data_IF_568202347024
#
_entry.id   IF_568202347024
#
_cell.length_a   1.000
_cell.length_b   1.000
_cell.length_c   1.000
_cell.angle_alpha   90.00
_cell.angle_beta   90.00
_cell.angle_gamma   90.00
#
_symmetry.space_group_name_H-M   'P 1'
#
loop_
_entity.id
_entity.type
_entity.pdbx_description
1 polymer ?
#
# COMPACT_ATOMS: atom_id res chain seq x y z
N UNK A 1 10.23 11.77 10.00
CA UNK A 1 9.68 11.73 11.86
C UNK A 1 10.28 12.98 12.37
N UNK A 2 9.51 13.39 13.75
CA UNK A 2 10.13 13.98 13.98
C UNK A 2 11.25 14.08 14.60
N UNK A 3 12.00 14.62 15.01
CA UNK A 3 13.41 14.96 15.78
C UNK A 3 12.73 14.33 17.33
N UNK A 4 14.09 13.63 17.69
CA UNK A 4 13.24 13.10 19.41
C UNK A 4 12.57 11.81 19.50
N UNK A 5 11.76 11.19 18.00
CA UNK A 5 11.02 10.10 18.15
C UNK A 5 12.13 9.12 17.12
N UNK A 6 11.47 8.03 17.38
CA UNK A 6 11.53 6.89 16.86
C UNK A 6 10.63 5.58 16.94
N UNK A 7 10.68 4.99 15.62
CA UNK A 7 10.21 3.14 15.35
C UNK A 7 10.84 2.71 16.76
N UNK A 8 9.77 2.04 17.51
CA UNK A 8 10.49 1.30 18.78
C UNK A 8 9.89 -0.74 18.20
N UNK A 9 8.73 -0.69 17.58
CA UNK A 9 8.66 -1.69 17.02
C UNK A 9 7.64 -1.34 16.10
N UNK A 10 7.51 -2.79 15.22
CA UNK A 10 6.65 -2.69 14.52
C UNK A 10 5.58 -4.07 15.03
N UNK A 11 4.22 -4.27 14.73
CA UNK A 11 3.25 -5.26 14.96
C UNK A 11 3.46 -6.19 13.62
N UNK A 12 2.78 -7.70 13.72
CA UNK A 12 2.76 -8.61 12.64
C UNK A 12 1.86 -7.45 11.25
N UNK A 13 2.37 -7.60 10.53
CA UNK A 13 1.32 -6.80 9.11
C UNK A 13 0.74 -7.87 8.79
N UNK A 14 -0.70 -6.82 8.91
CA UNK A 14 -2.27 -7.05 8.11
C UNK A 14 -1.54 -7.34 6.76
N UNK A 15 -2.95 -7.77 5.75
CA UNK A 15 -2.45 -8.10 4.64
C UNK A 15 -2.68 -6.17 3.83
N UNK A 16 -1.45 -6.46 3.28
CA UNK A 16 -0.89 -5.20 2.74
C UNK A 16 -2.09 -4.88 1.29
N UNK A 17 -2.89 -5.86 0.85
CA UNK A 17 -3.25 -5.46 -0.57
C UNK A 17 -4.61 -4.40 -0.34
N UNK A 18 -4.61 -4.14 -1.63
CA UNK A 18 -5.66 -3.06 -1.84
C UNK A 18 -6.94 -3.69 -2.10
N UNK A 19 -8.09 -2.99 -1.41
CA UNK A 19 -9.76 -3.66 -2.20
C UNK A 19 -10.31 -2.63 -3.06
N UNK A 20 -10.71 -2.62 -4.00
CA UNK A 20 -11.62 -1.83 -4.68
C UNK A 20 -13.48 -2.60 -3.66
N UNK A 21 -14.24 -1.63 -3.87
CA UNK A 21 -15.18 -1.35 -3.54
C UNK A 21 -16.12 -0.90 -4.25
N UNK A 22 -17.37 -1.53 -4.88
CA UNK A 22 -18.00 -0.70 -5.85
C UNK A 22 -19.62 -0.74 -5.36
N UNK A 23 -20.66 -0.01 -6.31
CA UNK A 23 -21.91 0.33 -6.17
C UNK A 23 -22.61 -1.43 -6.55
N UNK A 24 -22.14 -2.00 -7.43
CA UNK A 24 -23.04 -2.88 -8.56
C UNK A 24 -21.76 -3.74 -9.27
N UNK A 25 -20.81 -3.37 -9.46
CA UNK A 25 -19.50 -4.29 -10.29
C UNK A 25 -18.68 -4.94 -9.25
N UNK A 26 -17.97 -5.96 -8.98
CA UNK A 26 -17.23 -6.57 -8.28
C UNK A 26 -16.22 -6.49 -8.47
N UNK A 27 -15.77 -5.63 -10.47
CA UNK A 27 -14.24 -6.19 -10.02
C UNK A 27 -13.47 -4.93 -11.25
N UNK A 28 -12.83 -4.57 -11.09
CA UNK A 28 -11.87 -3.63 -11.77
C UNK A 28 -11.78 -3.73 -13.34
N UNK A 29 -12.29 -5.11 -14.07
CA UNK A 29 -12.32 -5.35 -15.32
C UNK A 29 -13.46 -4.88 -15.78
N UNK A 30 -14.51 -5.16 -15.04
CA UNK A 30 -16.19 -5.43 -15.12
C UNK A 30 -16.47 -3.64 -15.26
N UNK A 31 -15.45 -2.73 -14.51
CA UNK A 31 -16.57 -1.09 -13.95
C UNK A 31 -16.71 -0.65 -15.83
N UNK A 32 -18.12 -0.54 -15.87
CA UNK A 32 -18.09 0.18 -17.16
C UNK A 32 -16.88 1.54 -17.27
N UNK A 33 -17.32 1.82 -19.05
CA UNK A 33 -16.40 2.81 -19.58
C UNK A 33 -16.53 3.82 -19.09
N UNK A 34 -15.67 4.39 -18.53
CA UNK A 34 -15.41 5.82 -18.06
C UNK A 34 -16.37 6.36 -16.31
N UNK A 35 -16.34 4.68 -15.52
CA UNK A 35 -16.43 4.99 -14.33
C UNK A 35 -15.98 5.85 -13.55
N UNK A 36 -16.25 6.50 -12.26
CA UNK A 36 -16.00 6.82 -11.69
C UNK A 36 -15.27 6.41 -10.43
N UNK A 37 -13.52 6.18 -10.52
CA UNK A 37 -12.93 5.85 -9.57
C UNK A 37 -12.39 6.46 -8.23
N UNK A 38 -13.02 6.79 -7.19
CA UNK A 38 -12.41 7.44 -5.86
C UNK A 38 -11.14 6.98 -5.35
N UNK A 39 -10.31 7.96 -5.27
CA UNK A 39 -9.45 7.32 -4.66
C UNK A 39 -8.16 8.42 -4.83
N UNK A 40 -6.99 8.78 -3.65
CA UNK A 40 -6.51 10.52 -3.83
C UNK A 40 -4.85 10.13 -3.53
N UNK A 41 -4.65 8.69 -3.56
CA UNK A 41 -3.29 7.90 -3.64
C UNK A 41 -2.89 7.65 -5.34
N UNK A 42 -1.68 9.03 -5.31
CA UNK A 42 -1.34 8.89 -6.94
C UNK A 42 -0.59 7.77 -7.08
N UNK A 43 0.02 6.67 -6.34
CA UNK A 43 0.21 5.35 -6.54
C UNK A 43 -1.02 4.35 -7.44
N UNK A 44 -2.28 4.59 -6.70
CA UNK A 44 -3.09 3.90 -6.81
C UNK A 44 -3.67 4.44 -8.00
N UNK A 45 -3.82 5.58 -8.43
CA UNK A 45 -3.90 5.99 -9.82
C UNK A 45 -3.11 5.70 -11.00
N UNK A 46 -1.73 5.79 -10.90
CA UNK A 46 -1.02 5.63 -11.87
C UNK A 46 -1.50 3.83 -11.99
N UNK A 47 -1.53 2.94 -11.03
CA UNK A 47 -1.76 1.61 -11.70
C UNK A 47 -3.21 1.17 -12.09
N UNK A 48 -3.94 1.73 -11.61
CA UNK A 48 -5.57 1.39 -12.25
C UNK A 48 -5.50 2.47 -13.27
N UNK A 49 -5.01 3.72 -13.84
CA UNK A 49 -4.77 3.77 -15.28
C UNK A 49 -4.30 3.46 -16.04
N UNK A 50 -3.26 2.82 -16.01
CA UNK A 50 -2.21 1.65 -16.39
C UNK A 50 -3.20 0.39 -16.72
N UNK A 51 -3.67 0.08 -16.22
CA UNK A 51 -4.73 -1.58 -16.65
C UNK A 51 -5.56 -1.09 -17.09
N UNK A 52 -6.72 0.62 -16.73
CA UNK A 52 -7.95 0.48 -17.20
C UNK A 52 -8.16 2.45 -17.47
N UNK A 53 -7.66 2.53 -18.61
CA UNK A 53 -7.27 4.58 -19.04
C UNK A 53 -8.31 5.14 -19.74
N UNK A 54 -9.67 4.22 -19.47
CA UNK A 54 -10.97 4.42 -19.77
C UNK A 54 -11.87 5.31 -18.99
N UNK A 55 -10.68 4.95 -17.45
CA UNK A 55 -11.45 5.27 -16.41
C UNK A 55 -11.34 6.53 -15.56
N UNK A 56 -12.65 7.09 -14.78
CA UNK A 56 -12.55 8.84 -14.22
C UNK A 56 -11.96 8.93 -12.87
N UNK A 57 -10.57 8.92 -12.75
CA UNK A 57 -9.96 9.03 -11.53
C UNK A 57 -10.75 10.64 -10.70
N UNK A 58 -11.73 10.47 -9.92
CA UNK A 58 -11.64 11.60 -8.53
C UNK A 58 -11.35 11.45 -7.31
N UNK A 59 -11.01 12.39 -6.89
CA UNK A 59 -10.03 12.71 -5.16
C UNK A 59 -11.55 12.16 -4.59
N UNK A 60 -10.78 11.31 -3.46
CA UNK A 60 -11.60 10.60 -2.33
C UNK A 60 -10.69 10.66 -0.84
N UNK A 61 -11.01 12.11 0.06
CA UNK A 61 -10.59 12.49 0.96
C UNK A 61 -11.70 11.80 2.23
N UNK A 62 -11.56 11.79 3.42
CA UNK A 62 -11.94 11.29 4.54
C UNK A 62 -11.95 10.13 5.23
N UNK A 63 -12.28 9.85 6.25
CA UNK A 63 -11.92 8.09 6.69
C UNK A 63 -12.44 7.26 6.14
N UNK A 64 -11.98 5.76 6.81
CA UNK A 64 -13.08 4.59 5.93
C UNK A 64 -14.33 5.00 5.86
N UNK A 65 -15.34 5.14 6.94
CA UNK A 65 -16.83 5.06 7.06
C UNK A 65 -17.39 6.19 6.04
N UNK A 66 -16.76 7.48 5.91
CA UNK A 66 -17.12 8.63 4.89
C UNK A 66 -17.24 8.32 3.57
N UNK A 67 -15.72 7.70 3.23
CA UNK A 67 -15.14 7.22 1.90
C UNK A 67 -16.63 5.75 1.08
N UNK A 68 -16.56 5.28 2.60
CA UNK A 68 -17.83 3.70 2.05
C UNK A 68 -18.94 4.85 2.11
N UNK A 69 -19.86 5.60 2.57
CA UNK A 69 -20.62 6.38 3.14
C UNK A 69 -20.63 7.57 1.73
N UNK A 70 -19.46 8.12 0.95
CA UNK A 70 -19.67 8.66 -0.23
C UNK A 70 -19.77 7.79 -1.78
N UNK A 71 -19.43 6.57 -1.43
CA UNK A 71 -19.95 5.49 -2.63
C UNK A 71 -20.73 5.03 -2.82
N UNK A 72 -21.51 4.78 -1.54
CA UNK A 72 -23.42 4.55 -1.60
C UNK A 72 -24.24 5.65 -2.03
N UNK A 73 -23.43 7.05 -1.67
CA UNK A 73 -24.66 8.28 -2.01
C UNK A 73 -24.15 8.39 -3.73
N UNK A 74 -23.40 7.96 -4.27
CA UNK A 74 -23.71 7.54 -5.89
C UNK A 74 -22.98 8.69 -6.56
N UNK A 75 -21.60 9.10 -5.51
CA UNK A 75 -20.56 9.95 -5.70
C UNK A 75 -19.77 9.64 -6.50
N UNK A 76 -19.54 8.34 -6.98
CA UNK A 76 -18.36 7.30 -7.41
C UNK A 76 -19.10 5.85 -7.38
N UNK A 77 -18.63 5.14 -8.81
CA UNK A 77 -19.02 4.08 -9.14
C UNK A 77 -18.08 2.95 -8.56
N UNK A 78 -16.96 3.11 -8.17
CA UNK A 78 -15.87 2.50 -7.07
C UNK A 78 -15.08 3.21 -6.24
N UNK A 79 -14.17 2.83 -4.86
CA UNK A 79 -13.46 3.34 -4.23
C UNK A 79 -12.39 1.64 -4.40
N UNK A 80 -11.24 3.03 -3.95
CA UNK A 80 -9.93 2.21 -3.14
C UNK A 80 -9.40 2.19 -2.11
N UNK A 81 -9.54 1.28 -1.22
CA UNK A 81 -9.28 1.14 -0.05
C UNK A 81 -8.34 0.35 0.30
N UNK A 82 -7.26 0.83 1.52
CA UNK A 82 -6.39 -0.46 2.24
C UNK A 82 -7.26 -1.70 3.12
N UNK A 83 -6.99 -2.37 2.01
CA UNK A 83 -7.28 -3.50 2.76
C UNK A 83 -7.66 -3.86 4.36
N UNK A 84 -6.22 -3.48 4.97
CA UNK A 84 -6.04 -4.02 6.12
C UNK A 84 -6.65 -3.12 7.46
N UNK A 85 -7.05 -2.05 6.45
CA UNK A 85 -8.03 -0.56 7.10
C UNK A 85 -9.98 -1.28 7.25
N UNK A 86 -9.94 -1.64 6.23
CA UNK A 86 -11.17 -1.83 6.34
C UNK A 86 -11.35 -3.43 7.39
N UNK A 87 -10.63 -4.30 7.34
CA UNK A 87 -10.75 -5.59 8.13
C UNK A 87 -10.13 -5.12 9.75
N UNK A 88 -9.58 -3.85 9.87
CA UNK A 88 -9.75 -3.44 11.27
C UNK A 88 -10.90 -2.95 12.13
N UNK A 89 -11.74 -2.29 11.25
CA UNK A 89 -12.95 -1.78 11.42
C UNK A 89 -14.13 -2.45 11.27
N UNK A 90 -13.76 -4.02 10.69
CA UNK A 90 -14.55 -4.75 11.13
C UNK A 90 -15.98 -4.93 9.51
N UNK A 91 -15.53 -4.13 8.73
CA UNK A 91 -16.54 -3.29 7.73
C UNK A 91 -16.14 -3.71 6.38
N UNK A 92 -16.04 -4.74 5.97
CA UNK A 92 -16.12 -5.97 4.92
C UNK A 92 -16.85 -5.62 3.74
N UNK A 93 -17.87 -4.67 2.71
CA UNK A 93 -18.82 -4.26 1.99
C UNK A 93 -18.97 -5.73 1.25
N UNK A 94 -20.34 -6.52 0.61
CA UNK A 94 -20.43 -7.34 -0.36
C UNK A 94 -20.12 -7.05 -1.40
N UNK A 95 -20.06 -6.17 -2.01
CA UNK A 95 -19.59 -6.14 -3.45
C UNK A 95 -17.96 -5.41 -3.86
N UNK A 96 -17.20 -6.34 -2.81
CA UNK A 96 -15.92 -5.68 -3.14
C UNK A 96 -15.30 -6.85 -3.30
N UNK A 97 -13.89 -6.34 -3.79
CA UNK A 97 -12.81 -7.73 -4.17
C UNK A 97 -11.57 -6.77 -3.81
N UNK A 98 -10.47 -8.28 -3.58
CA UNK A 98 -9.19 -7.67 -2.93
C UNK A 98 -8.47 -8.11 -4.26
N UNK A 99 -7.81 -6.81 -4.48
CA UNK A 99 -6.81 -6.57 -6.07
C UNK A 99 -5.90 -7.49 -5.42
N UNK A 100 -5.31 -8.18 -6.72
CA UNK A 100 -3.71 -8.68 -6.53
C UNK A 100 -2.67 -7.90 -6.72
N UNK A 101 -1.57 -8.49 -5.89
CA UNK A 101 -0.61 -7.47 -6.06
C UNK A 101 -0.32 -7.26 -7.26
N UNK A 102 -0.24 -8.16 -8.43
CA UNK A 102 0.30 -7.76 -10.09
C UNK A 102 -0.30 -7.10 -10.30
N UNK A 103 -1.82 -6.55 -9.81
CA UNK A 103 -2.63 -5.67 -10.59
C UNK A 103 -2.35 -4.25 -9.81
N UNK A 104 -2.43 -4.41 -8.43
CA UNK A 104 -1.87 -3.10 -7.91
C UNK A 104 -0.86 -3.04 -6.65
N UNK A 105 -0.02 -2.95 -7.05
CA UNK A 105 1.34 -3.19 -5.77
C UNK A 105 1.28 -1.98 -4.71
N UNK A 106 0.99 -2.48 -3.25
CA UNK A 106 0.95 -1.97 -2.19
C UNK A 106 2.24 -0.56 -1.84
N UNK A 107 1.57 0.58 -1.02
CA UNK A 107 2.70 1.31 -0.68
C UNK A 107 3.55 0.80 0.82
N UNK A 108 4.71 1.29 0.35
CA UNK A 108 5.78 0.93 1.38
C UNK A 108 4.87 1.06 2.94
N UNK A 109 5.22 -0.50 3.88
CA UNK A 109 4.46 -0.52 4.99
C UNK A 109 3.59 -0.13 4.89
N UNK A 110 2.26 -0.34 3.64
CA UNK A 110 0.73 -0.85 4.05
C UNK A 110 0.66 -2.49 4.74
N UNK A 111 -0.46 -1.84 5.40
CA UNK A 111 -1.02 -2.83 6.23
C UNK A 111 -0.05 -3.27 7.84
N UNK A 112 1.04 -2.27 8.21
CA UNK A 112 1.76 -2.33 9.23
C UNK A 112 1.05 -1.46 10.64
N UNK A 113 1.18 -1.80 11.65
CA UNK A 113 1.21 -0.71 12.64
C UNK A 113 2.29 -0.32 13.23
N UNK A 114 2.87 0.79 13.35
CA UNK A 114 4.27 1.11 13.88
C UNK A 114 4.12 1.58 15.30
N UNK A 115 4.95 1.66 16.32
CA UNK A 115 4.78 1.91 17.81
C UNK A 115 5.92 2.78 17.88
N UNK A 116 5.97 4.07 17.77
CA UNK A 116 6.90 5.19 18.15
C UNK A 116 6.79 5.54 19.76
N UNK A 117 8.15 5.30 20.19
CA UNK A 117 8.57 6.23 20.65
C UNK A 117 9.38 7.09 21.09
N UNK A 118 9.82 7.65 21.83
CA UNK A 118 11.26 8.70 22.47
C UNK A 118 12.14 8.14 22.22
N UNK A 119 13.74 8.51 21.70
CA UNK A 119 14.93 7.90 21.54
C UNK A 119 15.40 7.76 22.77
N UNK A 120 15.38 8.67 23.85
CA UNK A 120 15.88 8.56 25.16
C UNK A 120 14.62 7.48 25.96
N UNK A 121 13.83 7.16 25.48
CA UNK A 121 13.40 6.31 26.53
C UNK A 121 13.78 4.71 26.49
N UNK A 122 14.74 3.70 27.44
CA UNK A 122 15.00 2.94 26.57
C UNK A 122 14.13 2.10 27.80
N UNK A 123 13.65 2.15 28.51
CA UNK A 123 12.47 1.28 29.40
C UNK A 123 11.77 1.15 28.05
N UNK A 124 10.71 2.11 28.06
CA UNK A 124 9.62 2.13 27.01
C UNK A 124 10.40 0.80 25.68
N UNK A 125 11.42 1.32 25.47
CA UNK A 125 11.78 0.63 23.67
C UNK A 125 12.09 -0.87 24.16
N UNK A 126 12.42 -0.99 25.47
CA UNK A 126 12.69 -2.66 26.18
C UNK A 126 11.52 -3.37 26.02
N UNK A 127 10.41 -2.73 26.86
CA UNK A 127 8.50 -2.96 26.87
C UNK A 127 8.47 -3.24 25.36
N UNK A 128 8.52 -2.37 24.60
CA UNK A 128 8.19 -2.46 22.75
C UNK A 128 9.20 -3.56 22.57
N UNK A 129 9.87 -3.59 22.29
CA UNK A 129 10.58 -5.24 22.05
C UNK A 129 10.02 -6.57 21.65
N UNK A 130 9.43 -6.60 23.15
CA UNK A 130 8.69 -8.34 23.24
C UNK A 130 7.31 -7.97 22.33
N UNK A 131 7.09 -6.92 21.37
CA UNK A 131 5.67 -7.32 20.82
C UNK A 131 5.87 -6.73 19.31
N UNK A 132 7.44 -6.87 19.41
CA UNK A 132 7.77 -6.53 17.67
C UNK A 132 8.14 -7.73 16.82
N UNK A 133 7.73 -7.75 15.49
CA UNK A 133 7.61 -8.64 14.97
C UNK A 133 9.05 -8.26 13.72
N UNK A 134 9.74 -9.15 14.13
CA UNK A 134 11.07 -9.16 13.28
C UNK A 134 11.00 -9.37 11.92
N UNK A 135 10.32 -10.47 11.10
CA UNK A 135 9.70 -10.41 10.06
C UNK A 135 9.28 -9.13 9.11
N UNK A 136 8.35 -8.72 9.61
CA UNK A 136 7.49 -7.67 8.94
C UNK A 136 9.00 -6.50 9.66
N UNK A 137 9.12 -6.15 10.52
CA UNK A 137 10.69 -5.43 10.49
C UNK A 137 11.41 -4.90 9.32
N UNK A 138 11.91 -6.32 9.20
CA UNK A 138 12.64 -6.90 8.19
C UNK A 138 12.06 -6.25 6.82
N UNK A 139 10.84 -6.79 6.78
CA UNK A 139 10.14 -5.69 5.07
C UNK A 139 10.00 -4.15 4.98
N UNK A 140 9.73 -4.15 6.10
CA UNK A 140 9.47 -2.17 5.99
C UNK A 140 10.65 -1.58 6.32
N UNK A 141 11.65 -2.17 6.65
CA UNK A 141 13.07 -1.28 6.63
C UNK A 141 13.26 -1.58 4.97
N UNK A 142 13.10 -2.57 4.35
CA UNK A 142 13.43 -2.58 3.11
C UNK A 142 12.76 -1.68 2.18
N UNK A 143 11.13 -1.86 2.19
CA UNK A 143 10.58 -1.20 1.45
C UNK A 143 10.81 0.49 2.04
N UNK A 144 10.74 0.89 2.85
CA UNK A 144 11.34 2.60 3.52
C UNK A 144 12.77 2.98 2.85
N UNK A 145 13.58 1.62 2.99
CA UNK A 145 14.74 2.30 2.43
C UNK A 145 14.74 2.41 0.57
N UNK A 146 14.26 2.34 0.00
CA UNK A 146 13.95 1.84 -1.40
C UNK A 146 13.04 3.25 -1.58
N UNK A 147 11.85 3.49 -0.60
CA UNK A 147 11.50 5.10 -1.01
C UNK A 147 11.97 5.87 -0.56
N UNK A 148 12.95 5.94 0.18
CA UNK A 148 14.11 6.69 0.67
C UNK A 148 15.32 6.94 -0.61
N UNK A 149 15.75 6.27 -0.89
CA UNK A 149 16.78 6.23 -2.11
C UNK A 149 16.12 6.59 -3.37
N UNK A 150 14.76 6.59 -3.53
CA UNK A 150 13.79 7.38 -4.85
C UNK A 150 13.74 8.51 -4.35
N UNK A 151 14.41 9.32 -3.39
CA UNK A 151 13.44 10.60 -2.89
C UNK A 151 11.51 10.87 -2.61
N UNK A 152 11.36 9.47 -2.88
CA UNK A 152 10.26 9.48 -2.70
C UNK A 152 9.11 9.69 -1.21
N UNK A 153 7.92 10.38 -1.56
CA UNK A 153 6.92 10.43 -0.66
C UNK A 153 5.64 9.80 -0.33
N UNK A 154 4.88 10.22 0.41
CA UNK A 154 2.85 9.56 0.11
C UNK A 154 2.63 10.43 -0.78
N UNK A 155 3.34 11.28 -1.49
CA UNK A 155 2.65 11.83 -2.82
C UNK A 155 3.32 11.43 -4.32
N UNK A 156 4.38 10.30 -3.86
CA UNK A 156 5.28 9.81 -4.98
C UNK A 156 4.13 8.98 -5.53
N UNK A 157 4.34 8.73 -6.63
CA UNK A 157 3.66 7.10 -7.90
C UNK A 157 4.56 6.25 -7.39
N UNK A 158 5.14 5.77 -6.08
CA UNK A 158 6.05 4.50 -5.66
C UNK A 158 5.32 3.86 -4.61
N UNK A 159 5.36 2.47 -5.44
CA UNK A 159 4.81 0.99 -4.87
C UNK A 159 5.86 0.35 -4.42
N UNK A 160 5.72 -0.19 -3.40
CA UNK A 160 7.31 -1.43 -2.56
C UNK A 160 6.20 -2.29 -1.41
N UNK A 161 7.07 -3.54 -1.72
CA UNK A 161 6.36 -4.80 -1.11
C UNK A 161 7.21 -5.73 -0.66
N UNK A 162 7.83 -5.77 0.64
CA UNK A 162 8.77 -7.17 0.85
C UNK A 162 7.68 -8.33 1.82
N UNK A 163 8.38 -9.41 1.27
CA UNK A 163 7.74 -10.20 1.79
C UNK A 163 8.54 -11.73 1.83
N UNK A 164 8.58 -12.80 2.89
CA UNK A 164 8.74 -13.68 3.16
C UNK A 164 7.99 -14.85 2.35
N UNK A 165 8.72 -15.32 1.74
CA UNK A 165 7.68 -16.74 0.78
C UNK A 165 7.94 -18.14 2.15
N UNK A 166 7.10 -19.25 1.50
CA UNK A 166 6.96 -20.30 2.28
C UNK A 166 8.08 -21.00 2.97
N UNK A 167 8.91 -20.71 1.83
CA UNK A 167 10.69 -21.51 2.32
C UNK A 167 11.71 -20.41 2.61
N UNK A 168 10.96 -19.37 3.49
CA UNK A 168 11.64 -17.91 4.24
C UNK A 168 12.78 -17.19 3.11
N UNK A 169 12.71 -17.48 1.98
CA UNK A 169 13.19 -16.57 0.94
C UNK A 169 12.68 -15.14 1.10
N UNK A 170 13.42 -14.23 1.01
CA UNK A 170 13.06 -12.98 1.16
C UNK A 170 12.78 -12.13 -0.47
N UNK A 171 11.48 -11.54 -0.35
CA UNK A 171 11.05 -11.33 -1.53
C UNK A 171 10.39 -10.04 -1.98
N UNK A 172 11.09 -9.29 -2.85
CA UNK A 172 10.89 -7.45 -2.57
C UNK A 172 10.05 -7.11 -4.54
N UNK A 173 9.07 -6.59 -4.15
CA UNK A 173 8.48 -5.92 -5.56
C UNK A 173 8.65 -4.21 -5.62
N UNK A 174 9.17 -3.90 -6.19
CA UNK A 174 9.54 -2.70 -6.58
C UNK A 174 8.47 -1.70 -7.84
N UNK A 175 7.83 -0.64 -7.32
CA UNK A 175 7.12 -0.13 -8.64
C UNK A 175 7.26 1.82 -8.66
N UNK A 176 8.26 2.19 -9.70
CA UNK A 176 8.00 3.83 -10.21
C UNK A 176 7.16 3.65 -11.19
N UNK A 177 5.55 4.81 -11.12
CA UNK A 177 4.92 5.31 -12.22
C UNK A 177 5.85 6.68 -12.18
N UNK A 178 6.06 6.96 -13.88
CA UNK A 178 6.46 8.43 -14.13
C UNK A 178 5.23 8.61 -15.18
N UNK A 179 5.51 9.99 -15.55
CA UNK A 179 4.29 10.08 -16.23
C UNK A 179 3.83 9.33 -17.95
N UNK A 180 4.76 9.03 -17.93
CA UNK A 180 5.04 8.19 -19.52
C UNK A 180 5.40 6.84 -19.70
N UNK A 181 5.66 6.35 -18.20
CA UNK A 181 6.66 4.71 -17.85
C UNK A 181 6.28 3.86 -16.80
N UNK A 182 6.07 3.02 -16.80
CA UNK A 182 5.87 2.16 -15.43
C UNK A 182 7.45 1.35 -15.24
N UNK A 183 7.93 1.58 -14.27
CA UNK A 183 9.11 0.47 -14.38
C UNK A 183 8.71 -0.25 -13.21
N UNK A 184 9.20 -1.72 -13.35
CA UNK A 184 9.25 -2.58 -12.21
C UNK A 184 10.01 -3.59 -12.15
N UNK A 185 10.77 -3.95 -10.99
CA UNK A 185 11.81 -4.79 -10.40
C UNK A 185 11.00 -5.77 -9.05
N UNK A 186 11.59 -7.08 -9.98
CA UNK A 186 11.32 -7.92 -8.82
C UNK A 186 11.73 -8.86 -8.62
N UNK A 187 12.62 -8.82 -7.18
CA UNK A 187 14.06 -9.67 -7.02
C UNK A 187 13.82 -10.36 -6.07
N UNK A 188 14.48 -11.26 -5.68
CA UNK A 188 15.08 -12.46 -4.44
C UNK A 188 16.12 -12.36 -3.83
N UNK A 189 15.89 -13.14 -2.72
CA UNK A 189 17.60 -12.52 -2.02
C UNK A 189 18.72 -12.77 -2.84
N UNK A 190 19.03 -13.76 -3.73
CA UNK A 190 20.16 -14.34 -4.40
C UNK A 190 20.39 -12.98 -5.16
N UNK A 191 20.13 -11.80 -5.30
CA UNK A 191 20.32 -11.12 -6.51
C UNK A 191 19.74 -9.40 -5.93
N UNK A 192 20.30 -9.14 -4.72
CA UNK A 192 20.46 -7.57 -3.69
C UNK A 192 21.42 -7.15 -4.69
N UNK A 193 21.41 -6.50 -6.27
CA UNK A 193 21.58 -5.81 -7.28
C UNK A 193 20.74 -4.98 -7.72
N UNK A 194 20.37 -3.81 -7.26
CA UNK A 194 19.10 -3.11 -7.61
C UNK A 194 19.44 -2.62 -9.42
N UNK A 195 19.64 -2.89 -10.48
CA UNK A 195 19.76 -2.77 -11.74
C UNK A 195 18.50 -1.84 -11.72
N UNK A 196 18.19 -0.63 -11.62
CA UNK A 196 17.93 0.53 -12.42
C UNK A 196 18.06 0.29 -13.83
N UNK A 197 17.51 -0.05 -14.89
CA UNK A 197 17.68 0.06 -16.20
C UNK A 197 17.33 1.16 -16.94
N UNK A 198 18.12 2.26 -16.67
CA UNK A 198 17.40 3.27 -17.14
C UNK A 198 18.17 2.77 -18.75
N UNK A 199 16.84 2.66 -19.78
CA UNK A 199 17.14 3.12 -21.54
C UNK A 199 15.87 3.88 -21.76
#
# INVERSE_FOLDING_TARGET
>A
MPSGLQIACVLKRENPKDILICNTEKNLKTLKKGARVGTSSVRRIAQVLNVRPDLKIKSLRGNIGTRIKNLYSGKYDAILLALAGVKRLGIIPRNSNTLPISTILPAAGQGVIAVVCRKNDVQMQRILRNINHLDTEKCVVAERSFLAALGGSCQSPIAALARFNSKRSFLFDGLVSVSYTHLRAHETEADLVCRLLLE
#
